data_IF_886970901315
#
_entry.id   IF_886970901315
#
_cell.length_a   1.000
_cell.length_b   1.000
_cell.length_c   1.000
_cell.angle_alpha   90.00
_cell.angle_beta   90.00
_cell.angle_gamma   90.00
#
_symmetry.space_group_name_H-M   'P 1'
#
loop_
_entity.id
_entity.type
_entity.pdbx_description
1 polymer ?
#
# COMPACT_ATOMS: atom_id res chain seq x y z
N UNK A 1 14.67 28.23 -8.06
CA UNK A 1 14.34 27.92 -5.91
C UNK A 1 13.41 26.69 -6.32
N UNK A 2 11.90 27.27 -6.62
CA UNK A 2 10.95 26.46 -6.44
C UNK A 2 11.25 24.89 -7.54
N UNK A 3 11.40 24.80 -8.56
CA UNK A 3 12.21 23.59 -9.43
C UNK A 3 13.51 22.63 -8.57
N UNK A 4 13.88 23.19 -8.44
CA UNK A 4 15.44 23.04 -7.00
C UNK A 4 15.11 22.13 -5.86
N UNK A 5 13.97 22.56 -5.28
CA UNK A 5 13.49 22.39 -4.29
C UNK A 5 12.77 20.66 -4.71
N UNK A 6 11.86 20.87 -5.87
CA UNK A 6 11.37 19.50 -6.11
C UNK A 6 12.28 18.83 -7.17
N UNK A 7 13.42 19.00 -7.23
CA UNK A 7 14.40 18.33 -7.58
C UNK A 7 15.17 17.27 -6.36
N UNK A 8 14.99 18.14 -5.57
CA UNK A 8 16.09 17.28 -4.33
C UNK A 8 14.86 16.68 -3.40
N UNK A 9 13.89 17.38 -3.28
CA UNK A 9 12.62 16.14 -2.99
C UNK A 9 12.36 14.63 -3.61
N UNK A 10 12.69 14.84 -5.20
CA UNK A 10 12.15 13.91 -5.65
C UNK A 10 13.57 12.38 -5.40
N UNK A 11 14.71 12.87 -5.80
CA UNK A 11 16.00 12.06 -4.62
C UNK A 11 15.80 11.76 -3.78
N UNK A 12 15.16 12.12 -2.82
CA UNK A 12 15.21 11.94 -1.28
C UNK A 12 14.39 10.87 -1.37
N UNK A 13 12.79 11.31 -2.06
CA UNK A 13 12.00 10.34 -2.00
C UNK A 13 12.38 8.94 -2.35
N UNK A 14 13.04 8.64 -3.84
CA UNK A 14 13.60 7.72 -4.26
C UNK A 14 14.84 6.85 -3.14
N UNK A 15 15.62 7.47 -2.79
CA UNK A 15 15.91 6.68 -1.48
C UNK A 15 15.84 6.38 -0.14
N UNK A 16 14.13 7.28 -0.63
CA UNK A 16 13.96 6.95 1.17
C UNK A 16 13.40 5.30 0.73
N UNK A 17 12.54 5.37 -0.82
CA UNK A 17 11.76 4.55 -0.94
C UNK A 17 12.32 2.95 -1.20
N UNK A 18 13.48 2.58 -1.88
CA UNK A 18 14.76 2.05 -2.32
C UNK A 18 15.40 1.26 -0.62
N UNK A 19 15.57 2.28 0.37
CA UNK A 19 15.83 1.47 1.74
C UNK A 19 14.79 1.09 2.33
N UNK A 20 13.40 1.95 2.44
CA UNK A 20 12.60 1.09 3.16
C UNK A 20 12.26 -0.42 2.85
N UNK A 21 11.98 -0.42 0.81
CA UNK A 21 11.86 -1.84 0.48
C UNK A 21 12.74 -3.06 1.03
N UNK A 22 14.15 -2.61 0.94
CA UNK A 22 15.12 -3.65 1.48
C UNK A 22 14.88 -3.69 3.14
N UNK A 23 14.87 -2.86 3.62
CA UNK A 23 14.38 -3.03 5.62
C UNK A 23 13.19 -4.03 5.35
N UNK A 24 11.84 -3.26 4.43
CA UNK A 24 10.72 -4.37 4.23
C UNK A 24 11.33 -5.83 4.18
N UNK A 25 12.16 -6.21 3.24
CA UNK A 25 12.00 -7.69 2.85
C UNK A 25 12.57 -8.26 3.73
N UNK A 26 13.84 -7.65 4.29
CA UNK A 26 15.00 -7.85 5.44
C UNK A 26 13.79 -8.56 6.58
N UNK A 27 12.83 -7.60 7.05
CA UNK A 27 12.15 -7.65 8.15
C UNK A 27 10.77 -8.93 7.86
N UNK A 28 10.33 -9.29 6.57
CA UNK A 28 9.38 -10.00 6.31
C UNK A 28 9.95 -11.55 6.23
N UNK A 29 11.73 -11.38 6.04
CA UNK A 29 12.07 -12.83 5.67
C UNK A 29 12.33 -13.17 7.24
N UNK A 30 13.10 -12.35 8.38
CA UNK A 30 13.26 -12.75 9.61
C UNK A 30 11.79 -13.15 10.13
N UNK A 31 10.70 -12.51 10.01
CA UNK A 31 9.80 -13.02 10.57
C UNK A 31 8.92 -14.51 9.66
N UNK A 32 9.18 -14.43 8.70
CA UNK A 32 8.92 -15.74 8.23
C UNK A 32 9.27 -17.15 8.23
N UNK A 33 11.07 -16.84 8.66
CA UNK A 33 12.07 -18.09 8.59
C UNK A 33 11.73 -18.27 9.80
N UNK A 34 11.80 -17.59 11.25
CA UNK A 34 11.34 -18.09 12.48
C UNK A 34 9.98 -18.60 12.50
N UNK A 35 9.63 -19.45 12.47
CA UNK A 35 8.04 -20.66 12.88
C UNK A 35 8.08 -20.19 14.21
N UNK A 36 9.13 -19.79 15.47
CA UNK A 36 8.33 -19.54 16.66
C UNK A 36 7.84 -18.58 16.84
N UNK A 37 8.45 -17.47 16.11
CA UNK A 37 8.13 -15.57 16.85
C UNK A 37 6.50 -15.83 16.01
N UNK A 38 5.80 -16.68 15.00
CA UNK A 38 4.59 -16.62 14.23
C UNK A 38 2.98 -16.53 15.63
N UNK A 39 3.61 -15.80 16.44
CA UNK A 39 2.75 -15.69 17.56
C UNK A 39 1.43 -14.78 17.18
N UNK A 40 0.13 -14.56 17.11
CA UNK A 40 -1.00 -13.60 16.97
C UNK A 40 -0.49 -12.28 17.21
N UNK A 41 0.37 -11.22 17.78
CA UNK A 41 0.56 -10.19 17.62
C UNK A 41 1.61 -10.23 16.13
N UNK A 42 2.38 -10.90 16.31
CA UNK A 42 3.84 -11.10 15.21
C UNK A 42 2.79 -11.23 14.11
N UNK A 43 1.86 -12.20 13.70
CA UNK A 43 0.84 -12.25 12.68
C UNK A 43 0.49 -10.73 12.34
N UNK A 44 -0.31 -9.95 12.71
CA UNK A 44 -0.85 -8.71 12.59
C UNK A 44 0.74 -7.70 12.32
N UNK A 45 1.40 -7.91 12.83
CA UNK A 45 2.71 -6.99 11.96
C UNK A 45 3.77 -7.54 11.14
N UNK A 46 3.16 -8.90 10.39
CA UNK A 46 3.54 -9.47 9.35
C UNK A 46 2.43 -9.05 8.23
N UNK A 47 1.38 -8.78 8.31
CA UNK A 47 0.15 -8.21 7.25
C UNK A 47 0.92 -6.91 7.53
N UNK A 48 0.92 -5.95 8.22
CA UNK A 48 1.01 -4.65 7.92
C UNK A 48 2.15 -4.26 7.07
N UNK A 49 3.07 -4.81 7.58
CA UNK A 49 4.87 -4.95 6.76
C UNK A 49 4.42 -5.38 5.43
N UNK A 50 3.68 -6.46 5.45
CA UNK A 50 3.00 -6.98 3.88
C UNK A 50 2.24 -5.68 2.94
N UNK A 51 1.38 -5.02 3.92
CA UNK A 51 0.81 -4.07 3.05
C UNK A 51 1.94 -2.66 3.11
N UNK A 52 2.74 -2.42 3.37
CA UNK A 52 3.83 -1.35 3.76
C UNK A 52 4.62 -1.79 2.02
N UNK A 53 4.89 -3.44 2.12
CA UNK A 53 5.89 -3.62 1.06
C UNK A 53 5.12 -3.57 -0.36
N UNK A 54 3.72 -3.72 -0.39
CA UNK A 54 2.91 -3.39 -1.60
C UNK A 54 2.92 -1.99 -1.88
N UNK A 55 2.74 -1.08 -1.08
CA UNK A 55 2.34 0.25 -1.51
C UNK A 55 3.64 0.63 -1.75
N UNK A 56 5.20 0.78 -1.03
CA UNK A 56 6.21 0.69 -1.54
C UNK A 56 6.77 0.17 -3.14
N UNK A 57 6.45 -0.99 -3.39
CA UNK A 57 6.05 -1.44 -4.72
C UNK A 57 5.47 -0.94 -5.58
N UNK A 58 4.31 -0.27 -5.59
CA UNK A 58 3.68 0.31 -6.59
C UNK A 58 4.17 1.68 -6.43
N UNK A 59 4.06 2.18 -5.85
CA UNK A 59 4.53 3.76 -5.79
C UNK A 59 5.91 3.76 -6.33
N UNK A 60 6.84 2.80 -6.55
CA UNK A 60 8.46 2.79 -7.53
C UNK A 60 7.87 2.46 -8.93
N UNK A 61 6.82 1.69 -9.21
CA UNK A 61 6.20 1.43 -10.30
C UNK A 61 5.69 2.32 -10.82
N UNK A 62 4.69 3.12 -10.22
CA UNK A 62 4.36 4.87 -10.67
C UNK A 62 5.52 6.05 -10.88
N UNK A 63 6.12 5.52 -10.11
CA UNK A 63 7.56 5.98 -10.20
C UNK A 63 8.18 6.26 -11.31
N UNK A 64 8.39 4.97 -11.54
CA UNK A 64 9.58 4.43 -12.50
C UNK A 64 8.73 4.79 -14.46
N UNK A 65 7.52 4.68 -14.19
CA UNK A 65 6.66 4.89 -14.97
C UNK A 65 6.52 6.69 -15.60
N UNK A 66 6.60 7.12 -14.45
CA UNK A 66 6.18 8.81 -14.83
C UNK A 66 7.74 9.09 -15.13
N UNK A 67 8.82 8.87 -14.41
CA UNK A 67 10.03 9.24 -15.46
C UNK A 67 10.32 8.80 -16.41
N UNK A 68 9.96 7.67 -17.16
CA UNK A 68 10.32 6.96 -18.33
C UNK A 68 9.12 7.83 -19.26
N UNK A 69 7.86 8.29 -18.90
CA UNK A 69 6.71 8.85 -19.69
C UNK A 69 7.41 10.37 -19.99
N UNK A 70 8.37 10.74 -18.91
CA UNK A 70 8.20 12.69 -18.82
C UNK A 70 9.77 12.82 -19.61
N UNK A 71 10.32 11.10 -20.35
CA UNK A 71 11.87 11.19 -21.04
C UNK A 71 11.36 11.24 -21.99
N UNK A 72 10.17 10.71 -22.39
CA UNK A 72 9.12 10.23 -23.92
C UNK A 72 8.81 11.26 -23.93
N UNK A 73 9.45 12.43 -24.59
CA UNK A 73 8.52 14.15 -24.73
C UNK A 73 6.88 13.61 -26.19
N UNK A 74 6.03 14.72 -25.84
CA UNK A 74 4.94 14.14 -26.37
C UNK A 74 5.24 14.54 -28.06
N UNK A 75 6.40 13.98 -28.59
CA UNK A 75 6.83 13.90 -29.77
C UNK A 75 7.10 12.84 -30.47
N UNK A 76 6.56 11.49 -30.08
CA UNK A 76 7.26 10.66 -31.27
C UNK A 76 5.78 10.17 -31.28
N UNK A 77 6.07 9.78 -32.67
CA UNK A 77 4.49 8.77 -33.53
C UNK A 77 4.19 7.94 -32.89
N UNK A 78 2.81 7.46 -33.36
CA UNK A 78 1.87 5.92 -33.12
C UNK A 78 2.06 5.07 -34.09
N UNK A 79 3.36 4.39 -33.47
CA UNK A 79 3.39 3.02 -34.49
C UNK A 79 4.26 1.97 -33.72
N UNK A 80 3.41 1.18 -33.41
CA UNK A 80 4.71 -0.10 -32.78
C UNK A 80 4.97 0.14 -31.14
N UNK A 81 3.98 -0.24 -30.79
CA UNK A 81 3.97 -1.29 -29.87
C UNK A 81 4.52 -1.37 -28.21
N UNK A 82 3.37 -1.56 -27.32
CA UNK A 82 4.01 -1.61 -25.96
C UNK A 82 3.95 -0.43 -25.20
N UNK A 83 3.52 0.45 -24.43
CA UNK A 83 3.97 1.50 -23.71
C UNK A 83 2.63 1.29 -23.47
N UNK A 84 2.73 1.81 -22.01
CA UNK A 84 1.54 1.59 -20.94
C UNK A 84 0.83 3.30 -21.07
N UNK A 85 1.22 3.75 -21.64
CA UNK A 85 0.67 5.19 -22.20
C UNK A 85 -0.40 5.14 -23.18
N UNK A 86 -0.93 3.39 -23.58
CA UNK A 86 -1.99 3.52 -24.31
C UNK A 86 -2.99 3.16 -23.48
N UNK A 87 -3.02 3.01 -22.22
CA UNK A 87 -4.18 2.47 -21.83
C UNK A 87 -4.28 3.30 -20.48
N UNK A 88 -4.55 4.36 -20.06
CA UNK A 88 -4.65 5.35 -18.95
C UNK A 88 -5.72 4.36 -17.89
N UNK A 89 -6.58 3.85 -18.24
CA UNK A 89 -7.06 2.75 -17.51
C UNK A 89 -5.78 1.99 -16.55
N UNK A 90 -4.75 1.97 -16.79
CA UNK A 90 -3.74 0.86 -16.07
C UNK A 90 -3.58 1.73 -14.99
N UNK A 91 -2.80 2.91 -15.56
CA UNK A 91 -2.13 4.19 -14.27
C UNK A 91 -3.08 4.54 -13.39
N UNK A 92 -4.48 4.48 -13.64
CA UNK A 92 -5.85 5.22 -12.39
C UNK A 92 -5.81 3.91 -12.22
N UNK A 93 -5.69 2.51 -12.71
CA UNK A 93 -5.99 1.97 -11.69
C UNK A 93 -4.71 1.54 -10.65
N UNK A 94 -3.80 1.73 -10.55
CA UNK A 94 -2.62 1.61 -10.31
C UNK A 94 -2.63 2.87 -8.92
N UNK A 95 -2.82 3.56 -9.67
CA UNK A 95 -3.23 4.76 -8.20
C UNK A 95 -4.31 4.66 -7.30
N UNK A 96 -5.46 3.92 -7.63
CA UNK A 96 -6.44 3.13 -6.85
C UNK A 96 -6.03 2.24 -6.31
N UNK A 97 -5.36 1.29 -6.42
CA UNK A 97 -4.74 0.09 -5.56
C UNK A 97 -3.71 0.79 -4.95
N UNK A 98 -3.03 1.90 -5.11
CA UNK A 98 -1.88 2.42 -4.14
C UNK A 98 -3.03 3.09 -3.10
N UNK A 99 -3.63 3.75 -2.92
CA UNK A 99 -4.68 4.26 -2.47
C UNK A 99 -5.17 3.13 -1.06
N UNK A 100 -5.99 2.17 -2.19
CA UNK A 100 -6.34 0.85 -1.13
C UNK A 100 -5.25 0.25 -0.27
N UNK A 101 -3.61 -0.31 -0.70
CA UNK A 101 -3.20 -0.55 -0.24
C UNK A 101 -2.41 -0.03 1.39
N UNK A 102 -2.42 1.61 1.38
CA UNK A 102 -2.40 2.67 2.29
C UNK A 102 -3.17 2.51 3.42
N UNK A 103 -4.81 2.52 2.65
CA UNK A 103 -5.67 2.47 3.97
C UNK A 103 -5.41 1.20 4.49
N UNK A 104 -5.21 -0.06 3.75
CA UNK A 104 -4.90 -1.39 4.89
C UNK A 104 -3.69 -1.10 5.46
N UNK A 105 -2.85 -0.86 5.04
CA UNK A 105 -1.55 -0.15 6.18
C UNK A 105 -2.37 0.72 7.06
N UNK A 106 -2.93 1.44 7.02
CA UNK A 106 -3.23 2.20 7.77
C UNK A 106 -4.57 1.35 8.87
N UNK A 107 -5.06 0.24 8.40
CA UNK A 107 -6.31 -0.34 8.95
C UNK A 107 -5.61 -1.62 10.06
N UNK A 108 -4.49 -1.79 9.51
CA UNK A 108 -3.58 -2.50 9.92
C UNK A 108 -2.85 -2.13 11.29
N UNK A 109 -2.32 -0.64 11.22
CA UNK A 109 -2.21 -0.29 12.20
C UNK A 109 -2.32 0.31 13.29
N UNK A 110 -4.09 0.65 12.95
CA UNK A 110 -4.96 1.16 13.71
C UNK A 110 -5.71 -0.43 14.76
N UNK A 111 -5.69 -2.00 14.03
CA UNK A 111 -6.36 -2.73 14.37
C UNK A 111 -5.04 -3.82 15.65
N UNK A 112 -3.87 -3.17 15.69
CA UNK A 112 -2.26 -3.10 16.12
C UNK A 112 -2.82 -2.81 17.57
N UNK A 113 -2.76 -1.37 17.25
CA UNK A 113 -2.95 -0.52 18.56
C UNK A 113 -4.06 -0.89 19.05
N UNK A 114 -5.02 -1.39 18.58
CA UNK A 114 -6.68 -1.83 19.15
C UNK A 114 -6.79 -2.89 20.17
N UNK A 115 -5.92 -3.79 19.41
CA UNK A 115 -5.66 -5.26 19.84
C UNK A 115 -4.45 -5.15 21.15
N UNK A 116 -3.29 -3.95 21.10
CA UNK A 116 -2.40 -4.04 22.49
C UNK A 116 -3.42 -3.21 23.56
N UNK A 117 -4.44 -2.46 23.14
CA UNK A 117 -5.32 -1.49 24.31
C UNK A 117 -6.23 -2.54 24.69
N UNK A 118 -6.79 -3.64 24.05
CA UNK A 118 -7.79 -4.68 24.26
C UNK A 118 -7.23 -5.54 25.70
N UNK A 119 -6.00 -5.61 24.76
CA UNK A 119 -4.82 -6.72 25.89
C UNK A 119 -4.71 -5.63 27.24
N UNK A 120 -3.95 -4.69 27.06
CA UNK A 120 -4.04 -4.00 28.75
C UNK A 120 -5.26 -3.85 29.35
N UNK A 121 -6.52 -3.76 28.50
CA UNK A 121 -7.43 -3.24 29.49
C UNK A 121 -8.10 -4.50 29.45
N UNK A 122 -8.25 -5.60 29.19
CA UNK A 122 -9.38 -6.53 29.09
C UNK A 122 -8.66 -7.76 29.52
N UNK A 123 -7.55 -7.89 29.71
CA UNK A 123 -6.63 -9.06 30.61
C UNK A 123 -7.31 -9.47 31.68
N UNK A 124 -7.99 -8.43 32.90
CA UNK A 124 -8.45 -8.62 33.41
C UNK A 124 -9.48 -9.74 33.38
N UNK A 125 -10.13 -9.15 32.55
CA UNK A 125 -11.54 -10.79 32.03
C UNK A 125 -11.25 -12.07 31.00
N UNK A 126 -11.01 -13.23 31.70
CA UNK A 126 -10.47 -14.17 31.03
C UNK A 126 -11.15 -14.47 29.98
N UNK A 127 -11.12 -14.32 28.78
CA UNK A 127 -11.53 -14.91 27.35
C UNK A 127 -10.69 -14.66 26.21
N UNK A 128 -10.26 -15.88 25.45
CA UNK A 128 -9.38 -16.06 24.49
C UNK A 128 -10.16 -15.36 23.54
N UNK A 129 -8.71 -14.46 22.81
CA UNK A 129 -9.44 -13.49 21.78
C UNK A 129 -8.81 -13.85 20.56
N UNK A 130 -10.30 -13.73 20.10
CA UNK A 130 -10.87 -14.83 18.91
C UNK A 130 -9.81 -13.63 17.59
N UNK A 131 -9.05 -14.41 16.87
CA UNK A 131 -8.31 -13.68 15.81
C UNK A 131 -9.23 -13.30 13.98
N UNK A 132 -10.44 -14.10 14.31
CA UNK A 132 -11.35 -13.91 13.12
C UNK A 132 -11.79 -12.65 13.17
N UNK A 133 -12.22 -12.10 13.67
CA UNK A 133 -13.39 -10.42 14.23
C UNK A 133 -12.24 -9.41 13.61
N UNK A 134 -10.92 -9.55 14.37
CA UNK A 134 -9.61 -8.78 13.94
C UNK A 134 -9.42 -8.54 12.26
N UNK A 135 -9.32 -9.96 11.94
CA UNK A 135 -8.70 -10.06 10.36
C UNK A 135 -10.30 -9.21 9.84
N UNK A 136 -11.26 -9.94 9.88
CA UNK A 136 -12.57 -9.29 9.04
C UNK A 136 -12.48 -7.81 9.14
N UNK A 137 -12.19 -7.19 10.13
CA UNK A 137 -12.02 -5.49 10.58
C UNK A 137 -11.60 -4.77 9.74
N UNK A 138 -9.71 -5.79 9.72
CA UNK A 138 -8.61 -5.00 9.03
C UNK A 138 -8.65 -4.98 7.53
N UNK A 139 -9.43 -6.10 6.75
CA UNK A 139 -9.12 -6.25 5.37
C UNK A 139 -10.86 -5.69 5.01
N UNK A 140 -11.94 -5.76 5.95
CA UNK A 140 -13.17 -5.18 5.48
C UNK A 140 -13.33 -3.53 5.75
N UNK A 141 -13.16 -3.21 6.73
CA UNK A 141 -13.07 -1.53 6.70
C UNK A 141 -12.41 -0.51 5.31
N UNK A 142 -10.63 -1.10 5.39
CA UNK A 142 -10.39 -0.85 3.95
C UNK A 142 -11.16 -1.11 2.57
N UNK A 143 -11.57 -1.88 2.65
CA UNK A 143 -12.46 -2.83 1.40
C UNK A 143 -13.70 -2.44 0.99
N UNK A 144 -14.63 -1.96 2.30
CA UNK A 144 -15.69 -1.17 2.15
C UNK A 144 -15.67 0.55 1.57
N UNK A 145 -14.68 0.78 2.21
CA UNK A 145 -14.30 2.43 1.55
C UNK A 145 -13.65 2.31 0.55
N UNK A 146 -12.71 1.87 -0.02
CA UNK A 146 -12.54 1.83 -1.71
C UNK A 146 -13.44 1.17 -2.55
N UNK A 147 -14.23 0.38 -2.24
CA UNK A 147 -15.42 -0.46 -2.94
C UNK A 147 -16.37 1.08 -3.32
N UNK A 148 -16.76 1.62 -2.27
CA UNK A 148 -17.59 2.87 -2.05
C UNK A 148 -16.71 4.08 -3.33
N UNK A 149 -15.64 4.21 -3.11
CA UNK A 149 -15.03 4.95 -3.76
C UNK A 149 -14.98 4.42 -5.44
N UNK A 150 -14.40 3.14 -5.42
CA UNK A 150 -14.85 2.77 -6.86
C UNK A 150 -16.36 3.05 -7.67
N UNK A 151 -17.06 2.62 -6.69
CA UNK A 151 -18.45 2.92 -7.25
C UNK A 151 -18.63 4.39 -7.42
N UNK A 152 -18.81 5.02 -6.51
CA UNK A 152 -18.61 6.49 -7.00
C UNK A 152 -18.16 7.26 -8.43
N UNK A 153 -16.75 6.71 -8.56
CA UNK A 153 -15.77 6.49 -10.00
C UNK A 153 -16.51 6.05 -11.16
N UNK A 154 -17.48 4.73 -11.09
CA UNK A 154 -17.78 3.96 -11.89
C UNK A 154 -18.91 4.54 -12.30
N UNK A 155 -20.34 5.40 -11.85
CA UNK A 155 -21.38 6.26 -11.44
C UNK A 155 -21.34 7.32 -12.67
N UNK A 156 -19.93 8.10 -12.09
CA UNK A 156 -19.36 9.34 -12.66
C UNK A 156 -18.76 8.70 -14.48
N UNK A 157 -18.51 7.80 -14.31
CA UNK A 157 -17.81 7.25 -15.68
C UNK A 157 -19.45 7.20 -16.79
N UNK A 158 -20.18 6.02 -15.96
CA UNK A 158 -21.42 5.94 -17.08
C UNK A 158 -22.07 7.28 -17.78
N UNK A 159 -22.04 8.25 -16.84
CA UNK A 159 -22.83 9.50 -17.22
C UNK A 159 -21.83 10.28 -18.37
N UNK A 160 -20.87 10.04 -17.95
CA UNK A 160 -19.77 11.38 -19.54
C UNK A 160 -19.76 10.41 -20.60
#
# INVERSE_FOLDING_TARGET
>A
IAQEVAKNARKLEFVGLGLSLVSLIVSIAIFSYFRRLRVFRNMLHLHLMIAMLMVVIIRLVLYIDLIFTGNHGPHQSPSDGKTINTMPFVCEAMYFLLEYFKTVAFGWMFLEGFYLHNQLVLTVFNSEPRLTPYLIAGYGIPGLHTLIWLFVVLIKKDFK
#
